data_IF_614542132123
#
_entry.id   IF_614542132123
#
_cell.length_a   1.000
_cell.length_b   1.000
_cell.length_c   1.000
_cell.angle_alpha   90.00
_cell.angle_beta   90.00
_cell.angle_gamma   90.00
#
_symmetry.space_group_name_H-M   'P 1'
#
loop_
_entity.id
_entity.type
_entity.pdbx_description
1 polymer ?
#
# COMPACT_ATOMS: atom_id res chain seq x y z
N UNK A 1 -49.04 18.46 11.31
CA UNK A 1 -47.36 18.63 11.40
C UNK A 1 -46.85 17.46 11.72
N UNK A 2 -46.44 16.15 11.17
CA UNK A 2 -46.12 14.94 11.70
C UNK A 2 -44.96 14.58 11.11
N UNK A 3 -44.55 14.73 9.82
CA UNK A 3 -43.62 14.15 9.04
C UNK A 3 -42.02 14.57 9.81
N UNK A 4 -41.63 15.83 9.86
CA UNK A 4 -40.70 16.20 10.47
C UNK A 4 -40.37 15.38 11.59
N UNK A 5 -40.62 14.46 12.42
CA UNK A 5 -40.07 13.83 13.58
C UNK A 5 -39.25 12.17 13.01
N UNK A 6 -39.94 12.13 12.23
CA UNK A 6 -40.12 10.78 11.37
C UNK A 6 -38.19 10.85 10.42
N UNK A 7 -37.64 11.92 9.60
CA UNK A 7 -37.14 12.16 9.15
C UNK A 7 -35.48 12.36 9.75
N UNK A 8 -35.95 12.67 11.10
CA UNK A 8 -34.58 13.06 12.09
C UNK A 8 -34.39 11.56 12.53
N UNK A 9 -35.38 10.92 12.84
CA UNK A 9 -35.32 9.38 13.42
C UNK A 9 -34.57 8.45 12.43
N UNK A 10 -35.15 8.43 11.08
CA UNK A 10 -34.39 7.94 9.48
C UNK A 10 -33.22 8.21 9.65
N UNK A 11 -32.68 9.56 9.73
CA UNK A 11 -31.27 10.42 9.23
C UNK A 11 -29.93 9.88 10.21
N UNK A 12 -30.83 9.68 12.09
CA UNK A 12 -30.11 8.83 12.83
C UNK A 12 -29.98 7.55 12.93
N UNK A 13 -30.97 7.00 12.55
CA UNK A 13 -30.65 5.56 12.23
C UNK A 13 -29.37 5.18 10.98
N UNK A 14 -29.34 5.95 10.15
CA UNK A 14 -28.89 5.53 8.80
C UNK A 14 -27.06 6.32 9.21
N UNK A 15 -26.81 7.22 10.47
CA UNK A 15 -25.62 7.52 10.77
C UNK A 15 -25.32 6.53 11.43
N UNK A 16 -25.90 6.03 12.10
CA UNK A 16 -25.47 4.98 13.12
C UNK A 16 -25.21 3.69 12.63
N UNK A 17 -26.05 3.32 11.69
CA UNK A 17 -25.09 2.27 10.70
C UNK A 17 -24.46 2.26 10.01
N UNK A 18 -24.45 3.54 9.34
CA UNK A 18 -22.74 3.77 9.05
C UNK A 18 -21.43 3.71 9.50
N UNK A 19 -21.73 4.12 10.77
CA UNK A 19 -20.84 4.44 12.07
C UNK A 19 -20.65 2.93 11.99
N UNK A 20 -21.17 1.88 12.15
CA UNK A 20 -21.32 0.32 12.30
C UNK A 20 -20.85 -0.48 11.29
N UNK A 21 -20.90 0.12 9.94
CA UNK A 21 -20.47 -0.54 8.73
C UNK A 21 -18.72 0.10 8.38
N UNK A 22 -18.59 1.09 9.15
CA UNK A 22 -17.18 1.62 9.14
C UNK A 22 -16.26 0.36 8.33
N UNK A 23 -15.47 0.21 7.27
CA UNK A 23 -14.87 -0.73 7.11
C UNK A 23 -13.20 -0.33 7.33
N UNK A 24 -13.17 -1.23 8.34
CA UNK A 24 -11.07 -1.38 8.91
C UNK A 24 -10.44 -1.72 7.96
N UNK A 25 -10.32 -0.14 7.17
CA UNK A 25 -9.32 -0.15 6.15
C UNK A 25 -8.16 -0.21 6.79
N UNK A 26 -7.45 -1.48 6.30
CA UNK A 26 -6.14 -2.55 7.64
C UNK A 26 -5.11 -1.45 6.44
N UNK A 27 -4.41 -0.65 7.02
CA UNK A 27 -3.19 0.12 6.10
C UNK A 27 -1.37 -0.64 6.36
N UNK A 28 -0.54 -0.88 5.79
CA UNK A 28 0.30 -1.03 6.22
C UNK A 28 1.92 0.54 6.25
N UNK A 29 2.31 0.73 7.26
CA UNK A 29 3.49 1.59 7.50
C UNK A 29 4.53 1.16 6.44
N UNK A 30 4.65 2.24 5.75
CA UNK A 30 5.62 2.44 4.48
C UNK A 30 7.11 3.96 4.84
N UNK A 31 6.99 4.09 5.77
CA UNK A 31 7.69 5.21 6.22
C UNK A 31 7.15 6.75 5.17
N UNK A 32 8.35 7.28 4.76
CA UNK A 32 8.09 8.57 3.92
C UNK A 32 7.01 7.52 2.15
N UNK A 33 6.51 7.86 1.98
CA UNK A 33 5.95 7.79 0.05
C UNK A 33 7.03 8.03 -0.67
N UNK A 34 7.58 9.26 -0.70
CA UNK A 34 8.67 9.52 -1.36
C UNK A 34 10.08 9.12 -1.12
N UNK A 35 11.09 8.46 -1.96
CA UNK A 35 12.26 8.22 -1.87
C UNK A 35 12.81 8.86 -3.39
N UNK A 36 14.41 9.27 -3.41
CA UNK A 36 15.11 9.58 -4.60
C UNK A 36 16.31 8.58 -4.10
N UNK A 37 16.41 7.76 -5.17
CA UNK A 37 17.92 7.20 -4.97
C UNK A 37 19.11 8.26 -5.60
N UNK A 38 20.18 8.36 -5.06
CA UNK A 38 21.29 9.61 -5.23
C UNK A 38 21.98 8.81 -6.14
N UNK A 39 22.84 9.39 -7.08
CA UNK A 39 23.19 8.84 -8.53
C UNK A 39 25.05 8.27 -8.28
N UNK A 40 24.62 8.18 -7.09
CA UNK A 40 26.19 7.46 -6.19
C UNK A 40 25.90 6.23 -5.30
N UNK A 41 24.07 6.01 -5.44
CA UNK A 41 24.18 4.83 -4.91
C UNK A 41 23.60 3.80 -5.80
N UNK A 42 23.44 2.33 -5.42
CA UNK A 42 23.19 1.41 -6.72
C UNK A 42 22.07 0.64 -5.79
N UNK A 43 21.48 1.07 -5.09
CA UNK A 43 20.35 0.24 -4.32
C UNK A 43 19.62 1.46 -3.09
N UNK A 44 18.55 1.42 -2.85
CA UNK A 44 17.72 1.90 -2.01
C UNK A 44 16.82 0.85 -1.52
N UNK A 45 16.74 1.38 0.51
CA UNK A 45 16.44 0.47 1.03
C UNK A 45 14.95 1.15 1.63
N UNK A 46 13.73 0.20 1.80
CA UNK A 46 12.77 0.85 2.83
C UNK A 46 11.98 0.03 3.86
N UNK A 47 11.92 0.86 4.68
CA UNK A 47 11.33 -0.33 5.99
C UNK A 47 9.77 -0.11 5.81
N UNK A 48 9.39 -1.46 5.99
CA UNK A 48 7.97 -1.12 5.91
C UNK A 48 7.06 -2.40 7.07
N UNK A 49 6.10 -2.29 7.85
CA UNK A 49 5.66 -2.64 9.11
C UNK A 49 3.83 -2.80 8.82
N UNK A 50 4.25 -3.92 9.07
CA UNK A 50 2.98 -4.40 9.43
C UNK A 50 2.23 -4.58 10.52
N UNK A 51 1.01 -3.07 10.57
CA UNK A 51 0.24 -2.69 12.00
C UNK A 51 -0.66 -3.00 11.98
N UNK A 52 -0.90 -4.31 11.16
CA UNK A 52 -1.97 -4.76 11.56
C UNK A 52 -2.24 -5.61 12.68
N UNK A 53 -3.30 -6.35 12.93
CA UNK A 53 -3.62 -7.26 14.17
C UNK A 53 -3.20 -8.70 13.87
N UNK A 54 -3.18 -9.06 12.40
CA UNK A 54 -3.20 -10.31 11.63
C UNK A 54 -1.73 -10.24 10.65
N UNK A 55 -1.55 -11.34 10.80
CA UNK A 55 -0.29 -11.78 8.99
C UNK A 55 -1.26 -11.70 8.07
N UNK A 56 -0.01 -10.62 7.06
CA UNK A 56 -0.50 -10.81 5.47
C UNK A 56 0.39 -10.87 4.74
N UNK A 57 -0.21 -11.78 3.55
CA UNK A 57 0.86 -11.64 2.32
C UNK A 57 0.90 -10.21 1.53
N UNK A 58 1.64 -9.28 1.53
CA UNK A 58 1.80 -8.02 0.72
C UNK A 58 2.82 -8.79 -0.58
N UNK A 59 2.54 -7.67 -2.04
CA UNK A 59 2.88 -7.91 -2.92
C UNK A 59 2.70 -6.52 -3.79
N UNK A 60 4.06 -6.34 -4.25
CA UNK A 60 4.42 -5.24 -4.61
C UNK A 60 3.86 -5.21 -6.20
N UNK A 61 3.59 -3.87 -6.63
CA UNK A 61 3.46 -3.64 -7.86
C UNK A 61 4.24 -2.33 -8.36
N UNK A 62 4.84 -2.50 -9.54
CA UNK A 62 5.69 -1.08 -9.81
C UNK A 62 5.80 -0.93 -10.92
N UNK A 63 5.19 0.40 -11.68
CA UNK A 63 4.89 1.21 -12.57
C UNK A 63 5.97 2.44 -12.60
N UNK A 64 6.53 2.21 -14.09
CA UNK A 64 7.06 3.90 -14.48
C UNK A 64 5.84 5.00 -14.76
N UNK A 65 6.18 6.01 -14.70
CA UNK A 65 5.48 7.31 -14.59
C UNK A 65 6.45 8.35 -15.68
N UNK A 66 5.89 9.04 -16.61
CA UNK A 66 6.49 9.68 -17.62
C UNK A 66 6.94 11.24 -16.55
N UNK A 67 5.87 11.33 -16.40
CA UNK A 67 5.70 13.20 -15.55
C UNK A 67 4.95 12.78 -14.41
N UNK A 68 5.21 12.80 -12.97
CA UNK A 68 4.54 12.89 -12.07
C UNK A 68 3.19 13.89 -11.53
N UNK A 69 2.19 13.80 -11.09
CA UNK A 69 1.15 15.09 -11.23
C UNK A 69 -0.20 14.46 -11.42
N UNK A 70 -0.84 15.51 -12.24
CA UNK A 70 -2.48 15.18 -12.32
C UNK A 70 -3.00 14.57 -14.04
N UNK A 71 -1.50 14.11 -15.07
CA UNK A 71 -2.03 13.63 -16.33
C UNK A 71 -0.25 12.92 -16.59
N UNK A 72 -0.22 11.61 -15.13
CA UNK A 72 0.44 10.74 -15.29
C UNK A 72 0.21 9.75 -16.43
N UNK A 73 0.83 9.39 -17.07
CA UNK A 73 0.91 8.03 -17.86
C UNK A 73 1.85 7.11 -17.38
N UNK A 74 1.11 5.96 -17.10
CA UNK A 74 1.77 5.07 -16.31
C UNK A 74 2.39 3.57 -17.09
N UNK A 75 3.86 3.27 -17.80
CA UNK A 75 3.83 2.32 -18.34
C UNK A 75 4.71 1.41 -17.35
N UNK A 76 4.79 0.34 -18.30
CA UNK A 76 6.17 -0.99 -17.41
C UNK A 76 7.16 -0.49 -17.79
N UNK A 77 7.92 0.18 -16.75
CA UNK A 77 9.69 0.41 -16.38
C UNK A 77 9.93 -0.97 -17.31
N UNK A 78 10.74 -0.19 -18.20
CA UNK A 78 11.91 -1.33 -19.25
C UNK A 78 12.48 -2.36 -18.80
N UNK A 79 12.89 -3.40 -18.93
CA UNK A 79 13.45 -4.53 -18.48
C UNK A 79 14.52 -4.57 -17.98
N UNK A 80 15.27 -4.32 -16.84
CA UNK A 80 16.51 -3.93 -16.45
C UNK A 80 16.97 -2.36 -15.94
N UNK A 81 15.75 -1.83 -16.11
CA UNK A 81 15.82 -0.11 -15.46
C UNK A 81 15.63 0.11 -14.04
N UNK A 82 14.74 -1.06 -13.52
CA UNK A 82 13.97 -0.96 -12.17
C UNK A 82 13.80 -2.45 -11.69
N UNK A 83 14.56 -2.82 -10.78
CA UNK A 83 14.34 -4.08 -9.97
C UNK A 83 13.91 -3.65 -8.76
N UNK A 84 13.09 -4.79 -8.17
CA UNK A 84 13.09 -4.89 -6.72
C UNK A 84 12.74 -6.18 -6.07
N UNK A 85 13.29 -6.47 -4.67
CA UNK A 85 12.98 -7.52 -4.10
C UNK A 85 12.66 -7.19 -2.51
N UNK A 86 11.93 -8.18 -1.74
CA UNK A 86 11.02 -9.33 -2.77
C UNK A 86 10.20 -8.71 -3.40
N UNK A 87 9.72 -9.29 -4.41
CA UNK A 87 7.90 -8.92 -4.61
C UNK A 87 6.89 -9.42 -4.36
N UNK A 88 6.93 -10.29 -3.54
CA UNK A 88 5.92 -11.56 -2.33
C UNK A 88 6.41 -11.31 -0.52
N UNK A 89 5.78 -11.32 0.19
CA UNK A 89 6.61 -11.67 1.56
C UNK A 89 4.92 -11.99 2.03
N UNK A 90 5.28 -12.36 3.01
CA UNK A 90 4.53 -12.73 4.38
C UNK A 90 5.10 -12.17 5.81
N UNK A 91 4.16 -11.44 6.14
CA UNK A 91 4.74 -10.34 7.30
C UNK A 91 3.76 -10.38 8.47
N UNK A 92 4.27 -11.21 9.52
CA UNK A 92 3.40 -11.77 10.83
C UNK A 92 2.90 -10.21 11.37
N UNK A 93 2.28 -10.06 12.11
CA UNK A 93 1.21 -8.98 13.66
C UNK A 93 3.42 -8.28 14.19
N UNK A 94 3.16 -7.12 13.56
CA UNK A 94 3.82 -5.86 14.25
C UNK A 94 5.42 -6.07 13.66
N UNK A 95 5.56 -6.62 12.74
CA UNK A 95 7.11 -7.06 11.95
C UNK A 95 7.46 -6.37 10.97
N UNK A 96 8.72 -5.87 11.58
CA UNK A 96 9.40 -4.72 10.49
C UNK A 96 9.99 -5.37 9.27
N UNK A 97 9.76 -5.62 8.10
CA UNK A 97 10.40 -5.87 6.94
C UNK A 97 10.63 -5.50 6.39
N UNK A 98 12.54 -4.93 6.27
CA UNK A 98 13.09 -4.19 5.22
C UNK A 98 12.79 -4.80 3.77
N UNK A 99 12.43 -4.05 3.01
CA UNK A 99 11.95 -4.28 1.57
C UNK A 99 13.75 -3.23 0.96
N UNK A 100 14.52 -4.17 -0.27
CA UNK A 100 15.36 -3.57 -1.07
C UNK A 100 14.78 -3.23 -2.05
N UNK A 101 15.00 -1.55 -2.12
CA UNK A 101 14.65 -1.93 -4.08
C UNK A 101 16.36 -1.25 -4.65
N UNK A 102 16.03 -1.80 -5.70
CA UNK A 102 17.29 -2.09 -6.34
C UNK A 102 17.31 -1.66 -7.88
N UNK A 103 16.93 -0.09 -8.00
CA UNK A 103 16.62 0.39 -9.30
C UNK A 103 18.08 0.58 -9.83
N UNK A 104 18.06 -0.45 -10.98
CA UNK A 104 18.76 -0.20 -12.00
C UNK A 104 18.85 0.63 -13.23
N UNK A 105 18.59 1.89 -12.68
CA UNK A 105 18.59 2.90 -13.81
C UNK A 105 18.85 4.48 -13.92
N UNK A 106 19.36 5.49 -14.34
CA UNK A 106 19.19 6.23 -14.17
C UNK A 106 18.52 7.25 -14.37
N UNK A 107 17.53 8.10 -13.70
CA UNK A 107 16.41 9.06 -14.25
C UNK A 107 14.92 8.83 -14.50
N UNK A 108 14.82 7.60 -13.71
CA UNK A 108 13.44 7.25 -13.67
C UNK A 108 12.64 7.76 -12.64
N UNK A 109 11.60 8.31 -12.94
CA UNK A 109 10.13 8.63 -11.61
C UNK A 109 9.22 7.23 -11.90
N UNK A 110 9.18 6.50 -10.68
CA UNK A 110 8.53 5.20 -10.78
C UNK A 110 7.32 5.34 -9.26
N UNK A 111 6.17 4.65 -9.59
CA UNK A 111 5.44 4.22 -8.42
C UNK A 111 5.64 2.78 -7.87
N UNK A 112 5.22 2.24 -6.95
CA UNK A 112 5.18 1.09 -5.92
C UNK A 112 4.09 1.31 -5.66
N UNK A 113 2.91 0.41 -6.10
CA UNK A 113 1.81 0.36 -4.79
C UNK A 113 1.99 -1.15 -4.73
N UNK A 114 1.53 -1.34 -3.01
CA UNK A 114 1.68 -2.38 -2.12
C UNK A 114 0.04 -2.66 -1.68
N UNK A 115 0.31 -4.17 -2.66
CA UNK A 115 -1.37 -5.07 -2.00
C UNK A 115 -1.03 -5.69 -1.30
N UNK A 116 -2.20 -5.61 -0.28
CA UNK A 116 -2.43 -6.95 0.94
C UNK A 116 -3.55 -8.08 0.20
N UNK A 117 -2.84 -9.25 0.76
CA UNK A 117 -4.33 -9.98 0.79
C UNK A 117 -4.07 -10.63 2.64
N UNK A 118 -4.90 -11.56 3.07
CA UNK A 118 -5.05 -12.19 3.84
C UNK A 118 -3.72 -13.46 4.13
N UNK A 119 -3.01 -13.68 4.80
CA UNK A 119 -2.00 -14.79 4.65
C UNK A 119 -2.97 -15.74 5.06
N UNK A 120 -2.87 -17.07 4.35
CA UNK A 120 -3.49 -18.24 4.85
C UNK A 120 -2.70 -18.86 5.65
N UNK A 121 -3.11 -19.66 6.60
CA UNK A 121 -2.77 -20.34 8.00
C UNK A 121 -1.65 -20.80 6.93
N UNK A 122 -0.46 -21.16 7.97
CA UNK A 122 0.63 -22.03 7.68
C UNK A 122 0.06 -23.07 7.26
N UNK A 123 0.95 -24.25 6.75
CA UNK A 123 0.31 -25.67 7.07
C UNK A 123 0.84 -26.62 8.06
N UNK A 124 -0.01 -26.68 8.63
CA UNK A 124 0.68 -27.38 10.14
C UNK A 124 1.42 -28.56 9.76
N UNK A 125 2.58 -28.18 10.74
CA UNK A 125 3.80 -29.51 10.51
C UNK A 125 4.10 -29.59 11.51
#
# INVERSE_FOLDING_TARGET
MSGRRGATLTKALLTVGCLLAAPLAQAISVGNLTFSLPAEADFASKRVVNNNKSARLYRIAVSAIDRPGGSEVRSRPVDGELLFAPASWCCRQVRASILNFTIMGRGITASATIGSRFAKSPPAT
#
